data_IF_509567690349
#
_entry.id   IF_509567690349
#
_cell.length_a   1.000
_cell.length_b   1.000
_cell.length_c   1.000
_cell.angle_alpha   90.00
_cell.angle_beta   90.00
_cell.angle_gamma   90.00
#
_symmetry.space_group_name_H-M   'P 1'
#
loop_
_entity.id
_entity.type
_entity.pdbx_description
1 polymer ?
#
# COMPACT_ATOMS: atom_id res chain seq x y z
N UNK A 1 -10.13 -27.04 -8.60
CA UNK A 1 -9.08 -25.90 -8.33
C UNK A 1 -8.85 -25.28 -7.21
N UNK A 2 -7.70 -25.51 -6.60
CA UNK A 2 -7.25 -24.51 -5.09
C UNK A 2 -7.37 -22.97 -5.60
N UNK A 3 -8.13 -22.20 -5.37
CA UNK A 3 -7.43 -21.06 -5.46
C UNK A 3 -6.57 -20.29 -4.69
N UNK A 4 -5.57 -20.14 -4.52
CA UNK A 4 -4.83 -19.65 -3.63
C UNK A 4 -4.80 -18.30 -3.93
N UNK A 5 -4.91 -16.72 -2.77
CA UNK A 5 -4.68 -15.37 -2.75
C UNK A 5 -3.46 -15.18 -2.01
N UNK A 6 -2.61 -14.25 -2.63
CA UNK A 6 -1.78 -13.42 -1.38
C UNK A 6 -2.30 -12.30 -1.13
N UNK A 7 -2.35 -12.73 0.18
CA UNK A 7 -2.48 -11.01 0.62
C UNK A 7 -1.35 -10.58 1.15
N UNK A 8 -1.00 -9.18 0.62
CA UNK A 8 0.53 -8.54 0.99
C UNK A 8 0.01 -7.46 2.55
N UNK A 9 0.82 -7.15 2.76
CA UNK A 9 0.44 -5.52 3.71
C UNK A 9 1.87 -5.09 4.23
N UNK A 10 1.62 -3.86 4.48
CA UNK A 10 3.29 -3.19 4.71
C UNK A 10 4.52 -3.88 4.10
N UNK A 11 4.51 -3.21 2.72
CA UNK A 11 5.73 -3.78 2.02
C UNK A 11 6.68 -2.53 1.89
N UNK A 12 6.01 -1.15 2.43
CA UNK A 12 6.93 -0.28 2.86
C UNK A 12 8.16 0.32 2.11
N UNK A 13 8.21 0.03 1.04
CA UNK A 13 8.92 0.37 -0.52
C UNK A 13 10.18 -0.47 -0.15
N UNK A 14 9.70 -1.90 0.27
CA UNK A 14 11.17 -2.78 0.34
C UNK A 14 11.03 -3.24 -0.93
N UNK A 15 10.95 -3.45 -2.77
CA UNK A 15 11.12 -3.89 -3.38
C UNK A 15 12.01 -5.24 -3.43
N UNK A 16 13.31 -5.53 -2.70
CA UNK A 16 13.68 -6.58 -2.67
C UNK A 16 13.12 -7.68 -1.54
N UNK A 17 12.09 -7.31 -0.71
CA UNK A 17 11.14 -7.79 -0.03
C UNK A 17 10.45 -8.78 -1.09
N UNK A 18 9.69 -7.62 -1.28
CA UNK A 18 8.53 -8.05 -2.16
C UNK A 18 8.95 -8.96 -3.48
N UNK A 19 10.01 -8.97 -4.08
CA UNK A 19 10.46 -9.75 -5.32
C UNK A 19 10.62 -11.03 -4.54
N UNK A 20 11.19 -11.13 -3.23
CA UNK A 20 11.43 -12.80 -2.76
C UNK A 20 9.98 -13.17 -2.40
N UNK A 21 8.90 -12.38 -1.59
CA UNK A 21 7.61 -12.86 -1.72
C UNK A 21 6.88 -13.27 -3.00
N UNK A 22 6.73 -12.59 -4.04
CA UNK A 22 6.41 -12.85 -5.49
C UNK A 22 6.73 -14.31 -5.66
N UNK A 23 8.32 -14.39 -6.08
CA UNK A 23 8.56 -15.42 -5.87
C UNK A 23 8.63 -16.66 -5.26
N UNK A 24 8.13 -16.47 -3.73
CA UNK A 24 7.42 -17.52 -3.30
C UNK A 24 6.03 -17.90 -3.65
N UNK A 25 5.36 -16.99 -3.72
CA UNK A 25 3.67 -16.90 -3.88
C UNK A 25 3.34 -17.63 -5.37
N UNK A 26 4.62 -17.55 -5.70
CA UNK A 26 4.50 -18.22 -7.32
C UNK A 26 4.88 -19.47 -7.12
N UNK A 27 5.85 -19.78 -6.40
CA UNK A 27 6.06 -21.42 -6.44
C UNK A 27 5.19 -22.10 -5.50
N UNK A 28 4.23 -20.99 -4.73
CA UNK A 28 3.12 -21.72 -4.09
C UNK A 28 1.87 -21.84 -5.07
N UNK A 29 1.78 -21.19 -6.38
CA UNK A 29 0.76 -21.47 -6.74
C UNK A 29 -0.48 -20.56 -6.96
N UNK A 30 0.31 -19.62 -6.14
CA UNK A 30 -0.90 -18.05 -6.12
C UNK A 30 -1.12 -17.86 -7.44
N UNK A 31 -2.80 -17.31 -7.67
CA UNK A 31 -3.23 -16.66 -8.90
C UNK A 31 -3.80 -15.18 -8.62
N UNK A 32 -3.95 -15.28 -7.38
CA UNK A 32 -4.44 -14.00 -7.47
C UNK A 32 -3.55 -13.02 -6.09
N UNK A 33 -4.05 -11.45 -5.86
CA UNK A 33 -2.90 -10.61 -5.05
C UNK A 33 -4.20 -10.10 -4.62
N UNK A 34 -3.92 -9.72 -3.47
CA UNK A 34 -4.80 -8.11 -2.68
C UNK A 34 -3.98 -7.69 -2.05
N UNK A 35 -4.08 -6.31 -1.84
CA UNK A 35 -3.19 -5.60 -1.20
C UNK A 35 -3.64 -4.68 -0.26
N UNK A 36 -3.02 -4.37 0.91
CA UNK A 36 -3.91 -4.31 2.11
C UNK A 36 -3.38 -2.63 3.04
N UNK A 37 -2.25 -2.02 1.55
CA UNK A 37 -2.29 -0.49 2.07
C UNK A 37 -0.73 -0.72 2.64
N UNK A 38 -0.11 0.18 3.07
CA UNK A 38 1.47 0.87 3.41
C UNK A 38 2.67 0.43 2.50
N UNK A 39 2.26 0.84 1.34
CA UNK A 39 3.05 0.50 -0.21
C UNK A 39 4.42 0.87 -0.14
N UNK A 40 4.67 2.14 -0.07
CA UNK A 40 5.62 2.67 -0.12
C UNK A 40 6.71 3.27 1.11
N UNK A 41 5.75 4.19 1.72
CA UNK A 41 7.26 4.52 2.88
C UNK A 41 6.75 3.93 3.97
N UNK A 42 8.27 3.94 5.09
CA UNK A 42 9.23 4.71 4.90
C UNK A 42 10.47 4.23 3.98
N UNK A 43 10.44 3.25 3.17
CA UNK A 43 11.19 2.44 2.73
C UNK A 43 11.42 3.14 0.55
N UNK A 44 12.66 3.32 0.33
CA UNK A 44 12.89 3.89 -0.59
C UNK A 44 12.15 3.70 -1.96
N UNK A 45 12.02 2.12 -2.58
CA UNK A 45 11.16 2.07 -3.50
C UNK A 45 10.03 2.82 -4.36
N UNK A 46 10.11 2.90 -5.22
CA UNK A 46 9.46 3.74 -5.63
C UNK A 46 8.89 3.46 -7.29
N UNK A 47 9.22 3.32 -8.04
CA UNK A 47 9.38 3.13 -9.62
C UNK A 47 9.59 1.89 -10.12
N UNK A 48 10.85 1.14 -9.44
CA UNK A 48 11.20 -0.02 -9.12
C UNK A 48 9.90 -1.41 -8.14
N UNK A 49 9.80 -0.45 -7.69
CA UNK A 49 8.46 -1.81 -6.55
C UNK A 49 7.14 -1.51 -7.05
N UNK A 50 6.79 -0.20 -8.17
CA UNK A 50 5.71 -0.65 -8.81
C UNK A 50 5.56 -0.97 -10.16
N UNK A 51 6.95 -1.30 -10.80
CA UNK A 51 7.09 -2.25 -11.18
C UNK A 51 7.21 -4.02 -11.58
N UNK A 52 7.37 -4.23 -10.30
CA UNK A 52 7.19 -5.66 -9.46
C UNK A 52 5.67 -5.99 -9.31
N UNK A 53 4.87 -4.62 -8.81
CA UNK A 53 3.41 -4.64 -8.72
C UNK A 53 2.44 -5.10 -10.11
N UNK A 54 2.98 -4.20 -11.07
CA UNK A 54 2.30 -3.76 -12.41
C UNK A 54 2.15 -5.34 -13.27
N UNK A 55 2.73 -6.35 -12.90
CA UNK A 55 2.92 -7.39 -13.43
C UNK A 55 1.93 -9.01 -12.80
N UNK A 56 1.50 -8.60 -11.23
CA UNK A 56 1.09 -8.72 -10.62
C UNK A 56 -1.18 -9.14 -10.98
N UNK A 57 -1.91 -10.00 -11.02
CA UNK A 57 -3.22 -10.43 -10.70
C UNK A 57 -3.92 -9.46 -9.21
N UNK A 58 -3.59 -8.23 -9.53
CA UNK A 58 -3.87 -7.31 -8.26
C UNK A 58 -5.12 -7.36 -8.58
N UNK A 59 -6.33 -7.75 -7.54
CA UNK A 59 -7.31 -8.03 -7.70
C UNK A 59 -8.54 -7.00 -7.08
N UNK A 60 -7.84 -6.50 -5.47
CA UNK A 60 -8.31 -5.49 -4.03
C UNK A 60 -7.05 -5.22 -3.91
N UNK A 61 -7.88 -4.09 -3.42
CA UNK A 61 -6.46 -3.26 -2.97
C UNK A 61 -7.13 -2.12 -2.18
N UNK A 62 -6.41 -1.84 -0.78
CA UNK A 62 -7.10 -0.98 0.17
C UNK A 62 -5.35 0.03 0.65
N UNK A 63 -5.89 1.43 0.39
CA UNK A 63 -4.96 2.50 1.46
C UNK A 63 -4.27 2.30 2.69
N UNK A 64 -3.72 2.01 3.09
CA UNK A 64 -2.85 2.63 4.63
C UNK A 64 -2.56 3.79 5.26
N UNK A 65 -2.31 3.75 6.53
CA UNK A 65 -1.80 5.20 6.65
C UNK A 65 -1.19 5.86 6.42
N UNK A 66 0.31 5.02 6.15
CA UNK A 66 1.52 5.56 5.48
C UNK A 66 1.18 5.89 4.14
N UNK A 67 0.12 5.86 3.21
CA UNK A 67 0.20 5.91 2.20
C UNK A 67 -0.82 7.40 2.27
N UNK A 68 -1.75 7.55 3.31
CA UNK A 68 -2.39 8.63 3.41
C UNK A 68 -1.41 9.49 3.83
N UNK A 69 -0.20 9.34 4.68
CA UNK A 69 0.77 10.49 4.96
C UNK A 69 1.55 10.68 3.87
N UNK A 70 1.50 9.95 2.45
CA UNK A 70 2.31 10.40 1.37
C UNK A 70 1.37 11.31 0.53
N UNK A 71 -0.22 11.45 0.46
CA UNK A 71 -1.07 12.14 0.11
C UNK A 71 -1.49 13.56 0.89
N UNK A 72 -1.21 12.90 1.73
CA UNK A 72 -1.18 14.68 3.31
C UNK A 72 0.06 15.61 2.64
N UNK A 73 1.24 14.75 2.59
CA UNK A 73 2.44 15.35 2.28
C UNK A 73 1.99 16.27 1.31
N UNK A 74 1.85 15.86 -0.11
CA UNK A 74 1.52 16.15 -1.13
C UNK A 74 0.21 17.10 -1.47
N UNK A 75 -0.34 17.30 -0.90
CA UNK A 75 -1.98 18.66 -0.75
C UNK A 75 -1.08 19.69 0.63
N UNK A 76 -0.24 19.35 1.36
CA UNK A 76 0.71 20.52 1.39
C UNK A 76 -0.02 20.47 3.32
N UNK A 77 -0.94 19.21 3.90
CA UNK A 77 -1.06 19.62 4.74
C UNK A 77 -0.18 19.04 5.94
N UNK A 78 0.66 19.27 5.88
CA UNK A 78 1.96 19.07 7.04
C UNK A 78 2.11 20.33 7.92
N UNK A 79 2.51 20.27 8.95
CA UNK A 79 3.19 21.48 9.70
C UNK A 79 4.61 21.41 9.85
N UNK A 80 5.06 22.77 9.55
CA UNK A 80 6.57 22.39 9.53
C UNK A 80 7.41 22.84 11.01
N UNK A 81 6.86 22.37 12.15
CA UNK A 81 7.15 22.45 13.10
C UNK A 81 7.45 21.29 14.00
N UNK A 82 6.65 20.32 13.41
CA UNK A 82 7.21 19.12 14.15
C UNK A 82 8.01 18.46 13.42
N UNK A 83 8.86 17.89 14.50
CA UNK A 83 10.19 17.29 13.64
C UNK A 83 9.65 15.84 12.60
N UNK A 84 9.17 15.54 13.00
CA UNK A 84 7.98 14.19 12.51
C UNK A 84 7.29 14.53 11.17
N UNK A 85 6.96 15.48 11.40
CA UNK A 85 5.85 15.86 10.12
C UNK A 85 7.16 16.24 9.30
N UNK A 86 8.16 17.14 9.54
CA UNK A 86 9.32 17.47 8.62
C UNK A 86 10.04 16.17 8.10
N UNK A 87 9.93 15.36 8.72
CA UNK A 87 10.89 14.02 8.48
C UNK A 87 9.80 13.44 7.45
N UNK A 88 8.74 13.14 7.95
CA UNK A 88 7.50 12.39 6.76
C UNK A 88 7.37 12.92 5.24
N UNK A 89 7.29 14.37 5.28
CA UNK A 89 7.62 15.15 4.44
C UNK A 89 8.55 15.33 3.41
N UNK A 90 10.40 15.51 4.37
CA UNK A 90 11.18 15.20 3.27
C UNK A 90 11.35 13.41 2.62
N UNK A 91 10.68 12.60 3.26
CA UNK A 91 10.52 11.04 2.87
C UNK A 91 9.79 11.27 1.57
N UNK A 92 8.59 11.61 1.34
CA UNK A 92 7.24 11.94 0.40
C UNK A 92 8.41 12.66 -0.48
N UNK A 93 9.09 13.75 -0.81
CA UNK A 93 9.37 14.78 -1.32
C UNK A 93 10.54 13.50 -2.23
N UNK A 94 11.23 13.08 -1.32
CA UNK A 94 12.26 12.07 -1.53
C UNK A 94 11.79 10.92 -3.17
N UNK A 95 10.78 10.38 -2.64
CA UNK A 95 9.74 9.51 -3.18
C UNK A 95 8.81 9.96 -3.94
N UNK A 96 8.62 11.43 -4.39
CA UNK A 96 7.82 12.12 -5.27
C UNK A 96 9.26 12.13 -6.68
N UNK A 97 10.33 12.56 -6.55
CA UNK A 97 10.90 12.50 -7.83
C UNK A 97 11.33 11.35 -7.94
N UNK A 98 11.37 10.06 -7.42
CA UNK A 98 11.32 8.68 -7.95
C UNK A 98 9.91 8.12 -8.86
N UNK A 99 8.71 9.05 -8.36
CA UNK A 99 7.35 8.25 -8.64
C UNK A 99 7.27 9.06 -9.82
N UNK A 100 6.49 7.64 -10.90
CA UNK A 100 5.79 8.53 -11.65
C UNK A 100 4.27 8.91 -11.43
N UNK A 101 3.92 9.98 -12.19
CA UNK A 101 2.59 11.11 -11.86
C UNK A 101 1.39 9.86 -12.23
N UNK A 102 1.41 8.81 -12.65
CA UNK A 102 0.21 8.27 -12.81
C UNK A 102 0.05 7.14 -11.53
N UNK A 103 1.27 6.90 -10.78
CA UNK A 103 1.08 6.21 -10.02
C UNK A 103 0.45 6.54 -8.65
N UNK A 104 0.62 7.98 -8.66
CA UNK A 104 0.29 8.97 -7.56
C UNK A 104 -1.37 8.84 -7.84
N UNK A 105 -1.23 9.07 -8.74
CA UNK A 105 -3.06 9.01 -9.31
C UNK A 105 -4.13 7.94 -8.89
N UNK A 106 -3.08 6.85 -9.16
CA UNK A 106 -3.80 5.01 -8.65
C UNK A 106 -4.05 5.32 -6.86
N UNK A 107 -2.77 5.58 -5.86
CA UNK A 107 -2.08 5.71 -4.79
C UNK A 107 -3.96 6.24 -4.58
N UNK A 108 -3.86 7.67 -4.89
CA UNK A 108 -5.02 8.11 -4.20
C UNK A 108 -6.55 7.31 -4.87
N UNK A 109 -6.46 6.65 -5.73
CA UNK A 109 -8.01 6.08 -6.17
C UNK A 109 -8.03 5.18 -5.00
N UNK A 110 -7.17 4.63 -4.58
CA UNK A 110 -7.36 3.30 -3.35
C UNK A 110 -8.35 3.94 -2.38
N UNK A 111 -9.58 2.74 -2.04
CA UNK A 111 -10.44 2.94 -0.61
C UNK A 111 -9.93 2.86 0.20
N UNK A 112 -10.44 3.05 1.48
CA UNK A 112 -10.07 2.57 2.80
C UNK A 112 -10.76 0.50 2.82
N UNK A 113 -11.68 0.63 2.57
CA UNK A 113 -12.41 -0.39 2.35
C UNK A 113 -12.93 -0.92 1.25
N UNK A 114 -12.48 -2.22 0.94
CA UNK A 114 -12.99 -3.13 -0.87
C UNK A 114 -13.17 -4.34 0.12
N UNK A 115 -14.78 -4.78 -0.61
CA UNK A 115 -15.34 -5.61 -0.33
C UNK A 115 -15.41 -6.90 -1.81
N UNK A 116 -14.64 -8.19 -1.35
CA UNK A 116 -14.84 -9.12 -2.07
C UNK A 116 -15.71 -10.14 -1.90
N UNK A 117 -15.86 -11.06 -2.99
CA UNK A 117 -16.69 -12.46 -2.77
C UNK A 117 -15.54 -13.57 -3.25
N UNK A 118 -15.12 -14.82 -3.17
CA UNK A 118 -14.67 -15.82 -3.56
C UNK A 118 -15.05 -16.85 -2.94
N UNK A 119 -15.36 -17.76 -3.82
CA UNK A 119 -16.10 -19.07 -3.74
C UNK A 119 -17.38 -19.21 -2.63
N UNK A 120 -18.28 -17.86 -2.71
CA UNK A 120 -18.87 -17.85 -1.74
C UNK A 120 -19.28 -17.44 0.02
N UNK A 121 -17.74 -17.03 -0.36
CA UNK A 121 -17.35 -16.28 0.84
C UNK A 121 -17.45 -14.72 0.77
N UNK A 122 -17.39 -14.06 1.49
CA UNK A 122 -17.27 -12.35 1.64
C UNK A 122 -16.32 -12.19 3.12
N UNK A 123 -15.86 -11.05 2.00
CA UNK A 123 -14.48 -10.57 3.24
C UNK A 123 -14.70 -8.90 2.93
N UNK A 124 -14.64 -8.67 4.06
CA UNK A 124 -13.74 -7.21 4.23
C UNK A 124 -12.77 -6.60 4.25
N UNK A 125 -11.84 -5.99 3.13
CA UNK A 125 -10.50 -5.57 3.23
C UNK A 125 -10.14 -4.16 3.51
N UNK A 126 -9.60 -3.85 5.08
CA UNK A 126 -9.01 -2.47 5.47
C UNK A 126 -7.79 -2.72 5.96
N UNK A 127 -6.98 -1.71 5.84
CA UNK A 127 -5.89 -1.99 6.58
C UNK A 127 -5.92 -1.47 7.73
N UNK A 128 -6.73 -0.97 8.61
CA UNK A 128 -6.74 -0.67 9.74
C UNK A 128 -8.73 -0.93 10.22
N UNK A 129 -9.01 0.22 10.23
CA UNK A 129 -10.39 0.43 10.20
C UNK A 129 -11.33 0.41 9.11
N UNK A 130 -12.43 0.44 8.69
CA UNK A 130 -13.44 0.33 7.05
C UNK A 130 -12.89 1.86 6.88
N UNK A 131 -13.41 2.62 7.83
CA UNK A 131 -13.23 4.19 7.77
C UNK A 131 -12.14 5.16 8.30
N UNK A 132 -11.10 4.51 8.59
CA UNK A 132 -10.05 5.29 8.81
C UNK A 132 -8.65 4.83 9.05
N UNK A 133 -7.83 5.50 8.67
CA UNK A 133 -6.56 4.15 8.83
C UNK A 133 -5.79 4.85 9.62
N UNK A 134 -6.01 6.29 11.01
CA UNK A 134 -5.16 6.45 12.21
C UNK A 134 -6.64 7.40 12.95
N UNK A 135 -5.69 7.45 14.19
CA UNK A 135 -6.66 8.27 15.56
C UNK A 135 -6.42 7.23 16.28
N UNK A 136 -6.68 7.94 17.79
CA UNK A 136 -6.47 7.45 18.84
C UNK A 136 -7.20 5.94 19.17
N UNK A 137 -8.02 6.39 18.26
CA UNK A 137 -8.90 4.61 18.98
C UNK A 137 -8.66 3.57 17.65
N UNK A 138 -7.48 3.63 17.26
CA UNK A 138 -6.64 2.34 17.00
C UNK A 138 -5.36 1.72 17.63
N UNK A 139 -5.48 2.34 19.06
CA UNK A 139 -4.44 2.31 20.11
C UNK A 139 -5.36 1.07 20.78
N UNK A 140 -5.62 -0.03 20.56
CA UNK A 140 -6.19 -1.22 21.52
C UNK A 140 -4.83 -1.86 21.46
#
# INVERSE_FOLDING_TARGET
MNHKIAILSDIHGNATALEAVIADAKNQGVSEYWLLGDIFLPGPGANDLVALLKDLPITASVRGNWDDCVLEALDGEYGLEDPQEIQSMRMTQFLMERMNPATIVWLRSLPLLEKKEVEGLRFSLSHNLPDKNYGGDLLV
#
